data_IF_371757384129
#
_entry.id   IF_371757384129
#
_cell.length_a   1.000
_cell.length_b   1.000
_cell.length_c   1.000
_cell.angle_alpha   90.00
_cell.angle_beta   90.00
_cell.angle_gamma   90.00
#
_symmetry.space_group_name_H-M   'P 1'
#
loop_
_entity.id
_entity.type
_entity.pdbx_description
1 polymer ?
#
# COMPACT_ATOMS: atom_id res chain seq x y z
N UNK A 1 -44.30 -51.05 -50.66
CA UNK A 1 -43.86 -49.88 -51.39
C UNK A 1 -44.22 -48.65 -49.58
N UNK A 2 -45.53 -49.35 -48.40
CA UNK A 2 -46.02 -48.46 -47.52
C UNK A 2 -44.50 -48.73 -46.37
N UNK A 3 -44.20 -49.73 -46.10
CA UNK A 3 -43.14 -49.76 -45.22
C UNK A 3 -41.61 -49.31 -45.19
N UNK A 4 -41.54 -48.92 -46.06
CA UNK A 4 -40.10 -47.83 -46.69
C UNK A 4 -40.41 -46.63 -46.07
N UNK A 5 -41.43 -45.84 -46.58
CA UNK A 5 -41.85 -44.49 -46.21
C UNK A 5 -42.45 -43.95 -44.29
N UNK A 6 -42.67 -45.30 -43.51
CA UNK A 6 -42.74 -45.35 -42.51
C UNK A 6 -41.45 -45.08 -41.54
N UNK A 7 -40.34 -45.93 -42.67
CA UNK A 7 -38.81 -45.63 -41.53
C UNK A 7 -38.16 -44.63 -42.01
N UNK A 8 -38.40 -44.08 -42.98
CA UNK A 8 -37.86 -42.83 -43.99
C UNK A 8 -38.50 -41.30 -42.95
N UNK A 9 -39.56 -41.26 -42.83
CA UNK A 9 -40.11 -40.29 -42.14
C UNK A 9 -40.08 -40.56 -40.35
N UNK A 10 -39.40 -42.03 -39.84
CA UNK A 10 -38.90 -41.71 -38.38
C UNK A 10 -37.47 -41.10 -38.70
N UNK A 11 -36.77 -41.71 -39.74
CA UNK A 11 -35.25 -40.83 -39.40
C UNK A 11 -35.00 -39.61 -39.86
N UNK A 12 -35.57 -38.49 -40.67
CA UNK A 12 -36.14 -37.16 -40.66
C UNK A 12 -36.42 -36.93 -39.38
N UNK A 13 -37.71 -37.28 -38.93
CA UNK A 13 -38.00 -37.08 -37.87
C UNK A 13 -37.26 -37.10 -36.53
N UNK A 14 -36.52 -38.02 -36.34
CA UNK A 14 -35.25 -38.11 -35.89
C UNK A 14 -33.56 -37.29 -35.63
N UNK A 15 -33.52 -37.10 -36.99
CA UNK A 15 -32.61 -35.72 -37.33
C UNK A 15 -33.17 -34.63 -37.10
N UNK A 16 -34.54 -34.39 -36.98
CA UNK A 16 -34.78 -32.76 -36.64
C UNK A 16 -34.88 -33.17 -35.36
N UNK A 17 -35.24 -33.74 -34.56
CA UNK A 17 -35.03 -33.60 -33.11
C UNK A 17 -33.62 -33.26 -32.89
N UNK A 18 -33.08 -34.26 -32.99
CA UNK A 18 -31.54 -33.81 -32.72
C UNK A 18 -30.55 -32.78 -33.19
N UNK A 19 -31.28 -32.01 -34.23
CA UNK A 19 -31.18 -30.90 -35.20
C UNK A 19 -31.51 -29.71 -34.34
N UNK A 20 -32.87 -30.17 -33.50
CA UNK A 20 -33.25 -28.95 -32.62
C UNK A 20 -32.51 -29.28 -31.03
N UNK A 21 -32.79 -30.33 -30.59
CA UNK A 21 -31.68 -30.63 -29.12
C UNK A 21 -30.60 -29.89 -28.96
N UNK A 22 -29.62 -29.62 -29.57
CA UNK A 22 -28.62 -29.09 -29.97
C UNK A 22 -28.54 -27.30 -30.24
N UNK A 23 -29.48 -26.65 -30.15
CA UNK A 23 -29.75 -25.47 -30.25
C UNK A 23 -29.74 -24.69 -29.10
N UNK A 24 -30.10 -25.41 -27.92
CA UNK A 24 -30.68 -24.89 -26.71
C UNK A 24 -30.49 -25.61 -25.68
N UNK A 25 -29.08 -25.50 -25.68
CA UNK A 25 -28.20 -26.61 -24.38
C UNK A 25 -27.23 -24.83 -23.69
N UNK A 26 -26.94 -23.50 -24.74
CA UNK A 26 -26.20 -22.66 -23.78
C UNK A 26 -26.59 -21.93 -23.09
N UNK A 27 -28.20 -21.97 -22.60
CA UNK A 27 -28.68 -20.76 -21.47
C UNK A 27 -28.80 -21.22 -19.74
N UNK A 28 -29.01 -22.59 -20.20
CA UNK A 28 -29.22 -23.87 -18.92
C UNK A 28 -28.18 -23.91 -18.10
N UNK A 29 -27.43 -22.42 -17.36
CA UNK A 29 -26.83 -23.19 -16.06
C UNK A 29 -25.65 -22.50 -15.47
N UNK A 30 -24.93 -21.34 -16.09
CA UNK A 30 -23.80 -20.53 -15.05
C UNK A 30 -24.77 -19.69 -14.17
N UNK A 31 -24.01 -20.68 -12.68
CA UNK A 31 -23.88 -20.20 -11.70
C UNK A 31 -24.07 -18.49 -11.40
N UNK A 32 -25.42 -17.73 -10.71
CA UNK A 32 -25.02 -16.07 -10.52
C UNK A 32 -23.49 -15.36 -9.91
N UNK A 33 -22.77 -16.42 -9.53
CA UNK A 33 -21.89 -16.00 -9.36
C UNK A 33 -20.75 -15.69 -10.71
N UNK A 34 -20.77 -16.79 -11.21
CA UNK A 34 -20.09 -17.08 -12.49
C UNK A 34 -19.70 -15.79 -13.82
N UNK A 35 -21.45 -15.36 -13.83
CA UNK A 35 -22.27 -14.08 -14.60
C UNK A 35 -21.70 -13.27 -13.18
N UNK A 36 -22.21 -12.60 -12.66
CA UNK A 36 -21.48 -11.57 -12.04
C UNK A 36 -19.47 -11.24 -12.05
N UNK A 37 -18.78 -12.36 -11.71
CA UNK A 37 -17.57 -12.35 -12.35
C UNK A 37 -17.34 -11.52 -13.88
N UNK A 38 -18.07 -12.63 -14.68
CA UNK A 38 -18.25 -12.58 -16.31
C UNK A 38 -18.35 -10.74 -16.93
N UNK A 39 -19.49 -10.28 -15.90
CA UNK A 39 -19.85 -9.13 -16.33
C UNK A 39 -18.87 -7.98 -15.61
N UNK A 40 -18.44 -8.35 -14.46
CA UNK A 40 -17.12 -7.32 -13.71
C UNK A 40 -15.63 -7.63 -14.48
N UNK A 41 -15.76 -8.36 -15.39
CA UNK A 41 -14.66 -8.61 -16.46
C UNK A 41 -14.76 -7.58 -17.38
N UNK A 42 -16.16 -8.04 -17.89
CA UNK A 42 -16.49 -7.23 -19.19
C UNK A 42 -16.65 -6.02 -18.60
N UNK A 43 -17.19 -5.11 -17.70
CA UNK A 43 -17.18 -3.86 -17.25
C UNK A 43 -15.75 -3.02 -16.83
N UNK A 44 -14.89 -3.80 -16.75
CA UNK A 44 -13.18 -3.34 -16.23
C UNK A 44 -12.60 -3.27 -17.54
N UNK A 45 -12.75 -4.93 -18.45
CA UNK A 45 -11.92 -4.23 -19.65
C UNK A 45 -12.87 -2.82 -20.54
N UNK A 46 -13.77 -2.62 -20.08
CA UNK A 46 -14.70 -0.80 -20.91
C UNK A 46 -14.11 -0.09 -19.95
N UNK A 47 -13.16 0.10 -19.07
CA UNK A 47 -12.75 1.14 -18.15
C UNK A 47 -14.10 1.30 -17.46
N UNK A 48 -15.20 1.00 -16.91
CA UNK A 48 -16.10 1.16 -16.37
C UNK A 48 -15.69 0.22 -14.69
N UNK A 49 -14.97 0.83 -13.95
CA UNK A 49 -14.27 0.60 -12.95
C UNK A 49 -15.08 0.65 -11.87
N UNK A 50 -16.00 1.44 -11.86
CA UNK A 50 -17.00 1.82 -10.62
C UNK A 50 -18.27 0.51 -10.81
N UNK A 51 -18.47 0.40 -11.77
CA UNK A 51 -19.60 -0.87 -12.15
C UNK A 51 -18.77 -2.12 -11.81
N UNK A 52 -17.63 -1.92 -12.52
CA UNK A 52 -16.63 -3.71 -11.91
C UNK A 52 -16.36 -3.66 -10.96
N UNK A 53 -16.25 -3.05 -9.59
CA UNK A 53 -16.37 -3.45 -8.30
C UNK A 53 -17.19 -3.49 -8.00
N UNK A 54 -18.69 -3.06 -8.15
CA UNK A 54 -19.92 -2.98 -7.74
C UNK A 54 -20.25 -4.74 -8.27
N UNK A 55 -19.64 -4.82 -8.90
CA UNK A 55 -20.27 -6.72 -9.28
C UNK A 55 -19.38 -7.27 -8.55
N UNK A 56 -18.03 -7.23 -8.79
CA UNK A 56 -17.11 -7.49 -7.65
C UNK A 56 -17.53 -8.03 -5.82
N UNK A 57 -18.37 -6.78 -5.88
CA UNK A 57 -18.54 -6.91 -4.46
C UNK A 57 -20.01 -7.60 -4.40
N UNK A 58 -20.96 -7.78 -5.05
CA UNK A 58 -21.74 -8.46 -5.15
C UNK A 58 -21.63 -9.56 -5.68
N UNK A 59 -20.39 -10.08 -6.07
CA UNK A 59 -20.14 -11.57 -5.94
C UNK A 59 -19.53 -12.24 -4.74
N UNK A 60 -18.96 -11.50 -4.08
CA UNK A 60 -18.62 -11.69 -2.79
C UNK A 60 -19.49 -11.92 -1.43
N UNK A 61 -20.63 -11.17 -1.68
CA UNK A 61 -22.03 -11.69 -1.43
C UNK A 61 -22.42 -13.01 -1.37
N UNK A 62 -22.25 -13.61 -2.50
CA UNK A 62 -22.77 -14.87 -2.66
C UNK A 62 -21.62 -15.99 -2.16
N UNK A 63 -20.14 -15.54 -2.19
CA UNK A 63 -19.09 -16.04 -1.71
C UNK A 63 -18.29 -15.11 -1.11
N UNK A 64 -17.92 -15.26 0.47
CA UNK A 64 -17.48 -14.29 0.94
C UNK A 64 -15.99 -14.86 1.31
N UNK A 65 -15.70 -15.85 1.36
CA UNK A 65 -14.70 -16.47 1.05
C UNK A 65 -13.25 -16.47 -0.04
N UNK A 66 -14.11 -15.94 -1.11
CA UNK A 66 -13.28 -16.17 -2.49
C UNK A 66 -11.84 -15.64 -2.52
N UNK A 67 -11.05 -16.09 -2.44
CA UNK A 67 -9.64 -14.65 -2.71
C UNK A 67 -9.59 -14.34 -3.71
N UNK A 68 -9.89 -15.23 -4.66
CA UNK A 68 -9.77 -14.56 -6.82
C UNK A 68 -10.30 -13.47 -6.58
N UNK A 69 -11.59 -12.52 -5.84
CA UNK A 69 -12.11 -11.94 -6.43
C UNK A 69 -11.25 -10.73 -5.78
N UNK A 70 -11.13 -10.66 -4.46
CA UNK A 70 -10.10 -9.99 -3.26
C UNK A 70 -9.07 -9.71 -4.45
N UNK A 71 -8.24 -10.51 -4.83
CA UNK A 71 -7.60 -10.46 -5.60
C UNK A 71 -7.57 -9.30 -7.05
N UNK A 72 -8.92 -9.51 -8.35
CA UNK A 72 -9.22 -9.00 -8.82
C UNK A 72 -9.30 -7.51 -8.55
N UNK A 73 -10.03 -7.11 -7.55
CA UNK A 73 -10.19 -6.06 -6.87
C UNK A 73 -9.50 -4.83 -6.68
N UNK A 74 -8.51 -5.88 -6.12
CA UNK A 74 -6.60 -5.52 -5.68
C UNK A 74 -6.35 -4.38 -6.76
N UNK A 75 -6.52 -5.38 -7.98
CA UNK A 75 -5.52 -4.88 -8.92
C UNK A 75 -6.32 -3.41 -9.63
N UNK A 76 -7.37 -4.05 -9.41
CA UNK A 76 -8.28 -2.42 -9.76
C UNK A 76 -8.16 -1.37 -9.16
N UNK A 77 -8.10 -1.40 -7.65
CA UNK A 77 -7.70 -0.41 -6.73
C UNK A 77 -6.44 -0.11 -7.28
N UNK A 78 -5.28 -0.69 -7.57
CA UNK A 78 -3.69 -0.73 -7.79
C UNK A 78 -3.53 -0.29 -9.20
N UNK A 79 -3.98 -0.35 -10.12
CA UNK A 79 -3.69 -0.35 -11.60
C UNK A 79 -4.28 0.76 -12.08
N UNK A 80 -5.74 0.89 -11.87
CA UNK A 80 -6.75 1.54 -12.34
C UNK A 80 -7.00 2.54 -11.57
N UNK A 81 -7.06 2.93 -10.41
CA UNK A 81 -7.84 3.91 -9.48
C UNK A 81 -6.58 4.36 -8.56
N UNK A 82 -5.37 4.14 -8.50
CA UNK A 82 -4.16 4.33 -7.58
C UNK A 82 -4.43 4.86 -5.91
N UNK A 83 -5.35 4.17 -5.70
CA UNK A 83 -5.84 3.83 -4.46
C UNK A 83 -4.51 2.26 -3.72
N UNK A 84 -3.73 2.93 -3.13
CA UNK A 84 -2.79 1.78 -2.37
C UNK A 84 -3.55 1.67 -1.36
N UNK A 85 -4.56 1.99 -0.40
CA UNK A 85 -4.92 1.95 0.79
C UNK A 85 -5.99 0.79 0.24
N UNK A 86 -6.84 0.87 -0.50
CA UNK A 86 -7.85 -0.24 -1.10
C UNK A 86 -7.29 -0.98 -1.36
N UNK A 87 -6.00 -1.31 -2.34
CA UNK A 87 -5.80 -2.16 -2.74
C UNK A 87 -4.99 -3.18 -1.71
N UNK A 88 -4.08 -2.37 -0.64
CA UNK A 88 -3.43 -3.26 0.26
C UNK A 88 -4.89 -4.06 1.32
N UNK A 89 -6.01 -3.14 1.34
CA UNK A 89 -6.76 -4.23 2.28
C UNK A 89 -6.92 -4.97 1.36
N UNK A 90 -7.51 -5.41 0.33
CA UNK A 90 -7.80 -6.55 -0.99
C UNK A 90 -6.86 -7.21 -0.98
N UNK A 91 -5.45 -7.19 -0.89
CA UNK A 91 -4.35 -7.89 -1.06
C UNK A 91 -4.26 -8.47 0.20
N UNK A 92 -4.45 -8.33 1.29
CA UNK A 92 -3.83 -8.93 2.56
C UNK A 92 -5.19 -9.70 2.50
N UNK A 93 -6.36 -9.70 2.28
CA UNK A 93 -7.38 -10.60 2.39
C UNK A 93 -7.24 -11.39 1.60
N UNK A 94 -7.02 -11.90 0.34
CA UNK A 94 -5.96 -12.34 -0.92
C UNK A 94 -5.78 -13.40 0.16
N UNK A 95 -4.10 -13.14 0.49
CA UNK A 95 -3.27 -13.72 1.27
C UNK A 95 -3.84 -14.65 2.76
N UNK A 96 -4.46 -13.93 3.53
CA UNK A 96 -5.55 -14.50 3.96
C UNK A 96 -6.39 -15.79 4.12
N UNK A 97 -7.01 -15.40 2.68
CA UNK A 97 -7.56 -16.77 2.15
C UNK A 97 -6.93 -17.75 1.67
N UNK A 98 -5.73 -17.42 0.51
CA UNK A 98 -4.97 -18.42 -0.05
C UNK A 98 -3.82 -17.80 -0.05
N UNK A 99 -2.98 -18.28 0.89
CA UNK A 99 -1.86 -18.01 1.18
C UNK A 99 -0.23 -19.46 0.53
N UNK A 100 -1.22 -19.83 0.03
CA UNK A 100 0.04 -20.71 -1.19
C UNK A 100 -0.85 -20.52 -2.50
N UNK A 101 -1.78 -19.54 -2.51
CA UNK A 101 -2.24 -19.00 -3.93
C UNK A 101 -1.28 -19.03 -5.09
N UNK A 102 -2.07 -18.82 -6.65
CA UNK A 102 -1.06 -18.55 -7.71
C UNK A 102 -0.57 -17.14 -8.06
N UNK A 103 -1.13 -16.36 -6.82
CA UNK A 103 -0.77 -14.64 -7.37
C UNK A 103 0.18 -14.32 -6.01
N UNK A 104 0.26 -15.37 -5.02
CA UNK A 104 0.67 -14.77 -3.63
C UNK A 104 2.00 -14.16 -3.67
N UNK A 105 3.13 -14.55 -5.51
CA UNK A 105 4.12 -13.66 -4.67
C UNK A 105 4.34 -12.04 -5.34
N UNK A 106 3.29 -12.03 -6.58
CA UNK A 106 2.80 -10.94 -7.22
C UNK A 106 2.28 -10.27 -6.34
N UNK A 107 1.42 -10.71 -5.30
CA UNK A 107 0.40 -9.85 -4.43
C UNK A 107 1.61 -9.45 -2.75
N UNK A 108 2.32 -10.35 -2.96
CA UNK A 108 3.66 -9.79 -1.44
C UNK A 108 4.71 -8.66 -2.11
N UNK A 109 4.89 -8.35 -3.78
CA UNK A 109 5.16 -7.60 -4.38
C UNK A 109 4.71 -6.34 -4.41
N UNK A 110 3.23 -6.29 -4.80
CA UNK A 110 2.52 -5.23 -4.65
C UNK A 110 1.93 -4.91 -3.54
N UNK A 111 1.68 -5.59 -2.17
CA UNK A 111 1.87 -4.84 -1.10
C UNK A 111 3.08 -4.19 -0.62
N UNK A 112 4.14 -4.79 -1.08
CA UNK A 112 5.40 -3.27 -0.53
C UNK A 112 5.60 -2.40 -1.39
N UNK A 113 5.16 -2.31 -2.76
CA UNK A 113 5.17 -1.26 -3.39
C UNK A 113 4.07 -0.05 -2.93
N UNK A 114 2.93 -0.98 -2.71
CA UNK A 114 1.45 0.04 -2.19
C UNK A 114 2.14 0.46 -0.89
N UNK A 115 2.26 -0.17 0.13
CA UNK A 115 2.79 0.55 1.48
C UNK A 115 3.55 1.74 1.66
N UNK A 116 4.43 1.55 0.00
CA UNK A 116 5.62 3.03 0.20
C UNK A 116 4.47 3.65 -0.54
N UNK A 117 3.97 3.61 -1.17
CA UNK A 117 3.10 4.53 -2.00
C UNK A 117 2.18 5.09 -1.03
N UNK A 118 1.43 4.21 -0.15
CA UNK A 118 0.79 4.61 1.01
C UNK A 118 0.97 5.65 2.20
N UNK A 119 2.48 5.23 2.26
CA UNK A 119 3.14 5.66 3.74
C UNK A 119 3.81 7.21 2.99
N UNK A 120 3.91 7.55 1.79
CA UNK A 120 4.46 8.61 0.96
C UNK A 120 2.99 9.51 0.67
N UNK A 121 1.86 8.99 0.42
CA UNK A 121 0.85 10.18 0.68
C UNK A 121 0.32 10.41 2.07
N UNK A 122 0.37 9.63 3.44
CA UNK A 122 0.19 9.87 4.30
C UNK A 122 1.37 10.84 4.75
N UNK A 123 2.56 10.54 4.76
CA UNK A 123 3.85 11.47 5.17
C UNK A 123 3.68 12.93 4.63
N UNK A 124 3.45 13.48 3.30
CA UNK A 124 3.60 13.98 2.72
C UNK A 124 5.43 14.66 2.28
N UNK A 125 6.22 14.03 2.98
CA UNK A 125 7.83 13.71 2.67
C UNK A 125 7.96 12.66 1.81
N UNK A 126 8.93 12.99 0.94
CA UNK A 126 9.14 12.21 -0.12
C UNK A 126 10.00 10.70 0.27
N UNK A 127 9.58 10.20 0.29
CA UNK A 127 10.63 9.00 0.50
C UNK A 127 11.87 8.76 0.16
N UNK A 128 12.63 9.10 1.20
CA UNK A 128 14.06 8.60 0.77
C UNK A 128 14.68 7.64 -0.20
N UNK A 129 14.78 7.87 -1.41
CA UNK A 129 15.38 6.46 -2.26
C UNK A 129 16.71 5.87 -1.54
N UNK A 130 16.79 4.72 -1.82
CA UNK A 130 17.62 3.46 -0.94
C UNK A 130 19.13 4.78 -1.35
N UNK A 131 19.45 5.18 -2.35
CA UNK A 131 21.00 5.50 -2.67
C UNK A 131 21.42 6.85 -2.18
N UNK A 132 20.32 7.56 -1.86
CA UNK A 132 20.01 8.78 -0.99
C UNK A 132 20.52 8.79 0.84
N UNK A 133 19.78 7.64 0.73
CA UNK A 133 19.72 7.02 2.14
C UNK A 133 21.23 6.35 2.72
N UNK A 134 22.17 5.63 1.35
CA UNK A 134 23.42 5.29 1.65
C UNK A 134 24.04 6.57 1.74
N UNK A 135 24.40 7.41 0.62
CA UNK A 135 24.97 8.49 0.74
C UNK A 135 25.09 9.75 1.72
N UNK A 136 23.48 9.72 2.49
CA UNK A 136 23.52 10.50 4.14
C UNK A 136 24.01 9.54 4.79
N UNK A 137 24.27 8.16 4.81
CA UNK A 137 24.44 7.84 5.69
C UNK A 137 26.63 7.69 5.58
N UNK A 138 27.18 7.96 4.63
CA UNK A 138 28.21 7.63 4.26
C UNK A 138 28.71 9.39 4.65
N UNK A 139 27.97 10.36 4.30
CA UNK A 139 28.24 11.87 5.04
C UNK A 139 28.08 11.74 6.74
N UNK A 140 27.48 11.14 6.79
CA UNK A 140 26.83 10.99 8.91
C UNK A 140 28.22 10.68 9.17
N UNK A 141 28.44 9.15 8.44
CA UNK A 141 29.82 9.04 8.80
C UNK A 141 31.09 9.59 8.76
N UNK A 142 31.39 10.30 7.92
CA UNK A 142 32.20 11.03 7.10
C UNK A 142 32.48 12.40 8.75
N UNK A 143 31.41 12.93 8.55
CA UNK A 143 31.31 14.11 10.36
C UNK A 143 31.30 13.30 10.79
N UNK A 144 30.88 12.06 11.31
CA UNK A 144 31.66 11.89 12.83
C UNK A 144 32.93 11.67 12.93
N UNK A 145 33.98 11.30 11.81
CA UNK A 145 35.34 10.98 11.71
C UNK A 145 35.85 12.76 11.97
N UNK A 146 34.94 13.70 11.15
CA UNK A 146 35.59 15.13 11.41
C UNK A 146 35.84 15.71 12.99
N UNK A 147 34.86 15.24 13.35
CA UNK A 147 34.25 15.33 14.70
C UNK A 147 35.28 14.22 15.90
N UNK A 148 35.58 13.45 15.53
CA UNK A 148 36.29 12.88 16.75
C UNK A 148 38.40 12.69 16.38
N UNK A 149 38.31 13.57 14.77
CA UNK A 149 40.12 13.57 14.96
C UNK A 149 40.51 15.08 15.40
N UNK A 150 39.70 15.68 16.01
CA UNK A 150 39.74 16.90 16.77
C UNK A 150 39.97 16.89 18.14
N UNK A 151 39.08 16.20 18.49
CA UNK A 151 38.74 15.27 19.95
C UNK A 151 40.34 14.85 20.06
N UNK A 152 40.69 13.67 19.34
CA UNK A 152 41.93 12.97 19.44
C UNK A 152 43.33 13.63 19.56
N UNK A 153 43.30 15.03 18.62
CA UNK A 153 44.72 15.89 18.86
C UNK A 153 44.46 16.59 20.64
N UNK A 154 43.35 16.20 21.04
CA UNK A 154 42.99 17.75 22.51
C UNK A 154 43.40 16.63 23.63
N UNK A 155 43.20 15.68 23.34
CA UNK A 155 43.67 14.49 24.27
C UNK A 155 45.13 14.20 24.21
N UNK A 156 46.23 14.44 23.44
CA UNK A 156 47.37 13.75 23.57
C UNK A 156 48.48 15.08 23.73
N UNK A 157 48.36 15.61 25.33
CA UNK A 157 49.44 16.26 25.59
C UNK A 157 49.69 16.65 27.16
N UNK A 158 50.96 15.50 27.33
CA UNK A 158 51.02 15.95 28.75
C UNK A 158 51.69 17.36 28.32
N UNK A 159 51.41 17.94 29.41
CA UNK A 159 51.45 19.18 30.43
C UNK A 159 52.91 18.92 30.70
N UNK A 160 54.16 19.93 29.61
CA UNK A 160 55.43 20.37 30.67
C UNK A 160 55.64 21.31 29.83
N UNK A 161 55.60 23.13 30.72
CA UNK A 161 56.83 24.23 30.54
C UNK A 161 56.53 24.65 31.66
N UNK A 162 57.46 24.84 32.40
CA UNK A 162 58.07 26.05 33.66
C UNK A 162 58.45 27.14 32.19
N UNK A 163 57.83 28.13 32.51
CA UNK A 163 59.45 29.23 32.83
C UNK A 163 58.63 30.46 32.83
N UNK A 164 58.70 31.34 33.66
CA UNK A 164 58.96 32.61 33.54
C UNK A 164 57.87 34.12 33.10
N UNK A 165 57.22 34.91 34.11
CA UNK A 165 57.27 36.28 34.31
C UNK A 165 56.85 37.42 33.09
N UNK A 166 55.90 38.11 33.33
CA UNK A 166 55.71 38.99 33.53
C UNK A 166 55.08 39.72 32.12
N UNK A 167 54.16 40.05 32.27
CA UNK A 167 53.95 42.13 32.19
C UNK A 167 52.77 42.28 30.55
N UNK A 168 52.04 42.76 30.36
CA UNK A 168 50.58 43.85 29.87
C UNK A 168 50.41 43.70 28.40
N UNK A 169 49.25 43.52 28.07
CA UNK A 169 48.45 44.71 27.55
C UNK A 169 47.47 44.52 26.83
N UNK A 170 45.99 44.69 27.67
CA UNK A 170 44.91 44.27 26.85
C UNK A 170 44.58 45.01 25.82
N UNK A 171 44.18 44.07 24.41
CA UNK A 171 42.45 44.53 24.17
C UNK A 171 42.09 42.52 23.40
N UNK A 172 41.49 42.40 23.73
CA UNK A 172 39.82 42.85 23.64
C UNK A 172 39.15 41.75 22.59
N UNK A 173 38.63 40.02 22.68
CA UNK A 173 37.79 39.32 21.77
C UNK A 173 37.45 38.22 22.64
N UNK A 174 35.99 38.45 23.46
CA UNK A 174 35.85 37.38 23.57
C UNK A 174 34.73 36.23 23.07
N UNK A 175 35.71 35.29 22.61
CA UNK A 175 35.02 33.76 22.01
C UNK A 175 34.75 33.04 23.07
N UNK A 176 33.79 33.12 23.41
CA UNK A 176 32.80 31.96 24.67
C UNK A 176 33.25 30.76 24.21
N UNK A 177 33.90 29.79 24.81
CA UNK A 177 34.01 28.75 24.89
C UNK A 177 32.72 28.42 25.82
N UNK A 178 31.76 27.40 24.52
CA UNK A 178 30.90 27.14 25.15
C UNK A 178 30.97 25.49 25.05
N UNK A 179 31.57 25.15 25.96
CA UNK A 179 30.99 23.61 26.29
C UNK A 179 29.45 23.62 27.02
N UNK A 180 28.54 22.90 26.45
CA UNK A 180 27.36 22.93 26.24
C UNK A 180 27.30 21.09 27.27
N UNK A 181 27.02 21.24 28.37
CA UNK A 181 26.35 20.04 29.42
C UNK A 181 25.45 19.41 29.09
N UNK A 182 25.43 18.45 27.80
CA UNK A 182 23.72 18.21 27.35
C UNK A 182 22.99 17.67 28.92
N UNK A 183 21.74 17.65 29.23
CA UNK A 183 20.81 17.58 30.07
C UNK A 183 19.55 16.89 29.09
N UNK A 184 19.20 15.76 30.22
CA UNK A 184 18.33 14.23 29.73
C UNK A 184 16.90 15.37 29.17
N UNK A 185 16.95 16.77 28.94
CA UNK A 185 15.54 16.63 27.79
C UNK A 185 16.26 17.85 26.90
N UNK A 186 17.45 17.87 26.64
CA UNK A 186 17.98 18.30 24.94
C UNK A 186 17.79 16.95 23.74
N UNK A 187 16.55 17.45 23.27
CA UNK A 187 16.52 16.21 22.10
C UNK A 187 16.92 17.06 21.22
N UNK A 188 18.10 16.91 20.44
CA UNK A 188 18.28 17.72 19.07
C UNK A 188 17.60 17.10 17.81
N UNK A 189 16.65 17.71 18.01
CA UNK A 189 15.40 18.22 16.64
C UNK A 189 15.22 19.28 16.59
N UNK A 190 15.11 20.54 16.51
CA UNK A 190 14.52 21.65 16.20
C UNK A 190 14.27 21.87 15.07
N UNK A 191 13.01 20.54 15.01
CA UNK A 191 11.91 21.48 14.01
C UNK A 191 10.77 21.50 14.74
N UNK A 192 11.07 22.97 14.54
CA UNK A 192 9.21 23.65 15.15
C UNK A 192 8.52 23.83 14.04
N UNK A 193 7.47 22.29 14.25
CA UNK A 193 6.56 22.02 13.57
C UNK A 193 5.02 22.45 14.16
N UNK A 194 5.21 24.11 13.66
CA UNK A 194 3.63 24.85 14.40
C UNK A 194 2.96 23.87 13.40
N UNK A 195 2.05 23.14 14.10
CA UNK A 195 0.66 22.74 14.04
C UNK A 195 -0.06 24.22 13.42
N UNK A 196 -0.05 24.23 12.17
CA UNK A 196 -1.30 25.37 11.94
C UNK A 196 -2.13 24.35 11.57
N UNK A 197 -3.03 23.74 12.49
CA UNK A 197 -4.46 22.94 11.99
C UNK A 197 -5.71 24.15 11.44
N UNK A 198 -5.06 24.43 10.37
CA UNK A 198 -6.36 25.69 9.82
C UNK A 198 -6.69 24.74 8.29
N UNK A 199 -8.00 24.37 8.09
CA UNK A 199 -8.59 23.92 7.03
C UNK A 199 -8.24 23.02 6.11
N UNK A 200 -8.51 21.19 6.61
CA UNK A 200 -8.79 20.45 5.24
C UNK A 200 -9.85 19.91 5.92
N UNK A 201 -11.34 20.39 5.89
CA UNK A 201 -12.69 19.52 5.95
C UNK A 201 -13.43 20.16 4.99
N UNK A 202 -13.11 20.50 3.74
CA UNK A 202 -13.53 20.89 2.88
C UNK A 202 -13.75 20.09 2.05
N UNK A 203 -13.53 18.80 1.69
CA UNK A 203 -13.50 17.85 0.70
C UNK A 203 -14.16 16.42 0.57
N UNK A 204 -14.44 16.52 1.88
CA UNK A 204 -14.87 15.62 2.75
C UNK A 204 -16.81 15.09 2.12
N UNK A 205 -17.50 16.09 1.43
CA UNK A 205 -18.30 16.06 1.08
C UNK A 205 -18.98 15.04 -0.38
N UNK A 206 -17.78 14.65 -1.09
CA UNK A 206 -18.18 13.89 -2.33
C UNK A 206 -17.89 12.10 -1.82
N UNK A 207 -16.98 12.19 -0.90
CA UNK A 207 -17.15 10.68 -0.57
C UNK A 207 -18.46 10.12 -0.06
N UNK A 208 -19.49 10.93 0.40
CA UNK A 208 -20.01 10.00 0.81
C UNK A 208 -20.91 9.08 -0.09
N UNK A 209 -20.58 7.95 -0.42
CA UNK A 209 -20.62 6.72 -0.77
C UNK A 209 -20.04 6.00 -0.49
N UNK A 210 -20.14 5.61 1.56
CA UNK A 210 -19.10 5.63 1.74
C UNK A 210 -19.26 3.94 2.01
N UNK A 211 -18.26 2.92 1.55
CA UNK A 211 -18.05 1.56 1.53
C UNK A 211 -17.95 1.18 2.63
N UNK A 212 -18.49 0.27 3.68
CA UNK A 212 -18.41 -0.02 5.34
C UNK A 212 -17.40 -0.65 5.70
N UNK A 213 -16.87 -1.10 4.93
CA UNK A 213 -15.06 -1.70 5.11
C UNK A 213 -14.08 -0.79 5.33
N UNK A 214 -14.28 0.57 4.75
CA UNK A 214 -13.05 1.62 4.66
C UNK A 214 -13.55 2.03 6.47
N UNK A 215 -14.14 2.24 7.03
CA UNK A 215 -14.57 2.14 8.96
C UNK A 215 -14.32 0.79 9.44
N UNK A 216 -14.29 -0.01 9.27
CA UNK A 216 -14.84 -0.93 10.54
C UNK A 216 -13.27 -1.44 11.01
N UNK A 217 -12.47 -0.67 10.79
CA UNK A 217 -11.07 -0.72 10.99
C UNK A 217 -10.44 0.41 12.51
N UNK A 218 -11.44 1.37 12.93
CA UNK A 218 -11.41 2.29 14.15
C UNK A 218 -11.75 1.97 15.20
N UNK A 219 -12.60 0.47 15.02
CA UNK A 219 -13.34 0.14 16.23
C UNK A 219 -13.46 -0.91 17.09
N UNK A 220 -11.84 -1.63 16.58
CA UNK A 220 -11.61 -3.35 16.90
C UNK A 220 -10.13 -3.10 17.43
N UNK A 221 -9.59 -2.49 18.13
CA UNK A 221 -8.52 -1.77 18.88
C UNK A 221 -8.18 -1.11 19.94
N UNK A 222 -9.77 -1.16 20.50
CA UNK A 222 -10.12 -0.71 21.92
C UNK A 222 -11.07 -1.48 23.02
N UNK A 223 -10.32 -2.64 23.42
CA UNK A 223 -10.91 -3.19 24.55
C UNK A 223 -9.61 -3.54 25.10
N UNK A 224 -10.08 -2.91 26.16
CA UNK A 224 -9.17 -2.37 27.42
C UNK A 224 -8.49 -3.60 28.36
N UNK A 225 -7.40 -3.39 28.77
CA UNK A 225 -6.34 -4.79 29.72
C UNK A 225 -7.39 -5.10 30.83
N UNK A 226 -7.52 -6.20 31.28
CA UNK A 226 -7.31 -6.48 32.87
C UNK A 226 -6.25 -7.64 32.60
#
# INVERSE_FOLDING_TARGET
MMKHYRIAIAWTCLSLFFACGLGACDRIGTSRYAQLMQDAESKSARGDFARAINLYEAALDDSPRCAEIHYKLALLYDDKLNDPVSALHHFKRYLALSPNGPHVNEVKKSIKHDEIAALTALSGDSVIPRSEAVQLRNENLNLRKELEAPAGSLRSAPEKSQANDASSKKIGAKKADRTYAVQSGDTSTGSRFSRRTKKTFATRKSLRSVRPWLFRKTELEFIEPL
#
